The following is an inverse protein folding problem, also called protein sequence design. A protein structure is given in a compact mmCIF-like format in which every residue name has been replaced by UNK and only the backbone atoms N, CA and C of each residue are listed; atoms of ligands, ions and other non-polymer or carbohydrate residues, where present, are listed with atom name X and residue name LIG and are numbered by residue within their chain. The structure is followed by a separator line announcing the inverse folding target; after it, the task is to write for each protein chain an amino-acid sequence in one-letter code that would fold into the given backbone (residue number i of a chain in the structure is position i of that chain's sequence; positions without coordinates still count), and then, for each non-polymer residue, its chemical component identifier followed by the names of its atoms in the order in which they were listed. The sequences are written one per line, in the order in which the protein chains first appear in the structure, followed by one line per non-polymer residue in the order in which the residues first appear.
data_IF_196645249130
#
_entry.id   IF_196645249130
#
_cell.length_a   1.000
_cell.length_b   1.000
_cell.length_c   1.000
_cell.angle_alpha   90.00
_cell.angle_beta   90.00
_cell.angle_gamma   90.00
#
_symmetry.space_group_name_H-M   'P 1'
#
loop_
_entity.id
_entity.type
_entity.pdbx_description
1 polymer ?
2 polymer ?
3 non-polymer ?
4 water ?
#
# COMPACT_ATOMS: atom_id res chain seq x y z
N UNK A 4 20.15 5.18 -10.04
CA UNK A 4 19.92 4.30 -11.18
C UNK A 4 18.49 3.77 -11.24
N UNK A 5 17.94 3.35 -10.08
CA UNK A 5 16.60 2.81 -10.12
C UNK A 5 15.63 3.92 -10.49
N UNK A 6 15.94 5.17 -10.12
CA UNK A 6 15.06 6.28 -10.38
C UNK A 6 14.80 6.41 -11.87
N UNK A 7 15.81 6.03 -12.65
CA UNK A 7 15.64 6.14 -14.10
C UNK A 7 14.49 5.30 -14.63
N UNK A 8 14.08 4.26 -13.90
CA UNK A 8 13.02 3.41 -14.42
C UNK A 8 11.63 4.04 -14.22
N UNK A 9 11.62 5.18 -13.53
CA UNK A 9 10.36 5.80 -13.14
C UNK A 9 10.08 7.14 -13.81
N UNK A 10 10.80 7.52 -14.85
CA UNK A 10 10.58 8.86 -15.39
C UNK A 10 9.35 8.94 -16.28
N UNK A 11 8.76 7.79 -16.64
CA UNK A 11 7.57 7.80 -17.46
C UNK A 11 6.44 7.05 -16.79
N UNK A 12 5.40 6.75 -17.53
CA UNK A 12 4.29 5.94 -17.03
C UNK A 12 4.66 4.48 -17.02
N UNK A 13 4.45 3.85 -15.89
CA UNK A 13 4.79 2.45 -15.67
C UNK A 13 3.55 1.61 -15.39
N UNK A 14 3.37 0.52 -16.11
CA UNK A 14 2.23 -0.36 -15.83
C UNK A 14 2.47 -1.05 -14.50
N UNK A 15 1.38 -1.22 -13.77
CA UNK A 15 1.39 -1.91 -12.49
C UNK A 15 0.45 -3.09 -12.47
N UNK A 16 0.92 -4.19 -11.88
CA UNK A 16 0.12 -5.35 -11.54
C UNK A 16 0.18 -5.61 -10.03
N UNK A 17 -1.01 -5.90 -9.50
CA UNK A 17 -1.12 -6.20 -8.08
C UNK A 17 -1.83 -7.54 -7.92
N UNK A 18 -1.26 -8.42 -7.11
CA UNK A 18 -1.88 -9.73 -6.87
C UNK A 18 -1.82 -10.02 -5.38
N UNK A 19 -2.97 -10.25 -4.76
CA UNK A 19 -3.02 -10.53 -3.33
C UNK A 19 -3.81 -11.82 -3.09
N UNK A 20 -3.30 -12.60 -2.16
CA UNK A 20 -4.01 -13.76 -1.61
C UNK A 20 -4.20 -13.48 -0.12
N UNK A 21 -5.44 -13.62 0.35
CA UNK A 21 -5.73 -13.31 1.73
C UNK A 21 -6.46 -14.43 2.44
N UNK A 22 -6.30 -14.39 3.75
CA UNK A 22 -7.06 -15.18 4.71
C UNK A 22 -7.33 -14.29 5.92
N UNK A 23 -8.59 -13.95 6.12
CA UNK A 23 -8.98 -13.20 7.30
C UNK A 23 -10.03 -14.00 8.07
N UNK A 24 -9.63 -14.49 9.24
CA UNK A 24 -10.48 -15.32 10.09
C UNK A 24 -11.00 -16.55 9.35
N UNK A 25 -10.18 -17.10 8.46
CA UNK A 25 -10.59 -18.23 7.65
C UNK A 25 -11.36 -17.87 6.41
N UNK A 26 -11.69 -16.58 6.23
CA UNK A 26 -12.30 -16.24 4.93
C UNK A 26 -11.18 -16.07 3.91
N UNK A 27 -11.08 -16.97 2.94
CA UNK A 27 -10.01 -16.90 1.93
C UNK A 27 -10.48 -16.10 0.72
N UNK A 28 -9.61 -15.26 0.21
CA UNK A 28 -9.89 -14.40 -0.93
C UNK A 28 -8.62 -14.01 -1.69
N UNK A 29 -8.76 -13.53 -2.89
CA UNK A 29 -7.80 -13.09 -3.87
C UNK A 29 -8.33 -11.85 -4.59
N UNK A 30 -7.37 -10.97 -4.85
CA UNK A 30 -7.64 -9.72 -5.52
C UNK A 30 -6.60 -9.53 -6.62
N UNK A 31 -7.06 -9.11 -7.78
CA UNK A 31 -6.13 -8.79 -8.87
C UNK A 31 -6.34 -7.33 -9.26
N UNK A 32 -5.23 -6.63 -9.44
CA UNK A 32 -5.39 -5.22 -9.79
C UNK A 32 -4.44 -4.88 -10.94
N UNK A 33 -4.89 -3.93 -11.71
CA UNK A 33 -4.15 -3.39 -12.83
C UNK A 33 -4.26 -1.88 -12.88
N UNK A 34 -3.20 -1.26 -13.36
CA UNK A 34 -3.23 0.18 -13.62
C UNK A 34 -1.85 0.68 -13.96
N UNK A 35 -1.56 1.89 -13.53
CA UNK A 35 -0.29 2.50 -13.90
C UNK A 35 0.08 3.57 -12.91
N UNK A 36 1.38 3.88 -12.91
CA UNK A 36 1.90 4.88 -12.02
C UNK A 36 2.81 5.86 -12.75
N UNK A 37 2.78 7.11 -12.31
CA UNK A 37 3.63 8.13 -12.93
C UNK A 37 4.25 8.93 -11.80
N UNK A 38 5.42 8.47 -11.39
CA UNK A 38 6.06 9.02 -10.20
C UNK A 38 6.40 10.50 -10.38
N UNK A 39 6.51 10.95 -11.64
CA UNK A 39 6.78 12.38 -11.84
C UNK A 39 5.72 13.23 -11.16
N UNK A 40 4.50 12.73 -11.05
CA UNK A 40 3.35 13.40 -10.46
C UNK A 40 2.83 12.72 -9.20
N UNK A 41 3.57 11.73 -8.71
CA UNK A 41 3.28 10.88 -7.60
C UNK A 41 1.90 10.27 -7.72
N UNK A 42 1.52 9.90 -8.93
CA UNK A 42 0.16 9.57 -9.29
C UNK A 42 -0.02 8.09 -9.62
N UNK A 43 -1.01 7.49 -8.98
CA UNK A 43 -1.34 6.10 -9.21
C UNK A 43 -2.83 5.96 -9.56
N UNK A 44 -3.12 5.16 -10.58
CA UNK A 44 -4.50 4.81 -10.91
C UNK A 44 -4.57 3.29 -11.09
N UNK A 45 -5.44 2.67 -10.30
CA UNK A 45 -5.56 1.22 -10.27
C UNK A 45 -7.02 0.80 -10.11
N UNK A 46 -7.37 -0.31 -10.72
CA UNK A 46 -8.64 -0.97 -10.46
C UNK A 46 -8.39 -2.41 -10.00
N UNK A 47 -9.01 -2.74 -8.88
CA UNK A 47 -8.92 -4.00 -8.19
C UNK A 47 -10.21 -4.77 -8.34
N UNK A 48 -10.04 -6.07 -8.55
CA UNK A 48 -11.20 -6.97 -8.66
C UNK A 48 -11.05 -8.12 -7.69
N UNK A 49 -12.09 -8.44 -6.92
CA UNK A 49 -11.98 -9.62 -6.07
C UNK A 49 -12.31 -10.81 -6.94
N UNK A 50 -11.35 -11.68 -7.18
CA UNK A 50 -11.58 -12.74 -8.15
C UNK A 50 -12.22 -13.96 -7.50
N UNK A 51 -12.40 -13.97 -6.18
CA UNK A 51 -12.96 -15.20 -5.60
C UNK A 51 -14.43 -15.06 -5.23
N UNK A 52 -14.96 -13.87 -5.43
CA UNK A 52 -16.33 -13.54 -5.14
C UNK A 52 -16.43 -12.23 -4.39
N UNK A 53 -17.12 -12.28 -3.25
CA UNK A 53 -17.29 -11.04 -2.49
C UNK A 53 -16.09 -10.87 -1.57
N UNK A 54 -15.61 -9.65 -1.47
CA UNK A 54 -14.54 -9.34 -0.53
C UNK A 54 -15.03 -9.43 0.91
N UNK A 55 -14.38 -10.24 1.73
CA UNK A 55 -14.90 -10.49 3.08
C UNK A 55 -14.52 -9.43 4.10
N UNK A 56 -13.75 -8.45 3.67
CA UNK A 56 -13.43 -7.27 4.46
C UNK A 56 -13.75 -6.01 3.66
N UNK A 57 -13.89 -4.86 4.29
CA UNK A 57 -14.09 -3.62 3.52
C UNK A 57 -12.89 -3.23 2.68
N UNK A 58 -13.18 -2.82 1.44
CA UNK A 58 -12.13 -2.37 0.51
C UNK A 58 -11.23 -1.33 1.15
N UNK A 59 -11.72 -0.34 1.87
CA UNK A 59 -10.77 0.64 2.39
C UNK A 59 -9.68 0.07 3.28
N UNK A 60 -9.93 -1.09 3.89
CA UNK A 60 -8.93 -1.63 4.80
C UNK A 60 -7.73 -2.21 4.03
N UNK A 61 -7.83 -2.43 2.73
CA UNK A 61 -6.76 -2.97 1.90
C UNK A 61 -5.99 -1.93 1.10
N UNK A 62 -6.43 -0.67 1.12
CA UNK A 62 -5.78 0.35 0.29
C UNK A 62 -4.28 0.46 0.52
N UNK A 63 -3.86 0.49 1.79
CA UNK A 63 -2.43 0.68 2.02
C UNK A 63 -1.61 -0.53 1.61
N UNK A 64 -2.24 -1.70 1.65
CA UNK A 64 -1.57 -2.93 1.23
C UNK A 64 -1.35 -2.94 -0.28
N UNK A 65 -2.31 -2.43 -1.04
CA UNK A 65 -2.28 -2.44 -2.50
C UNK A 65 -1.48 -1.29 -3.10
N UNK B 2 1.03 0.22 -1.27
CA UNK B 2 1.74 -0.97 -1.63
C UNK B 2 2.93 -0.72 -2.53
N UNK B 3 2.87 0.38 -3.29
CA UNK B 3 3.89 0.71 -4.28
C UNK B 3 4.40 2.14 -4.09
N UNK B 4 5.12 2.31 -2.98
CA UNK B 4 5.65 3.60 -2.53
C UNK B 4 6.78 4.05 -3.42
N UNK B 5 7.21 3.15 -4.32
CA UNK B 5 8.16 3.57 -5.35
C UNK B 5 7.56 4.59 -6.30
N UNK B 6 6.24 4.81 -6.31
CA UNK B 6 5.66 5.80 -7.21
C UNK B 6 5.46 7.16 -6.54
N UNK B 7 5.95 7.32 -5.32
CA UNK B 7 5.91 8.62 -4.66
C UNK B 7 6.72 9.63 -5.45
N UNK B 8 6.24 10.86 -5.40
CA UNK B 8 7.04 11.93 -5.98
C UNK B 8 7.97 12.48 -4.90
N UNK B 9 9.25 12.24 -5.14
CA UNK B 9 10.32 12.80 -4.30
C UNK B 9 10.81 14.07 -4.99
N UNK B 10 10.63 15.20 -4.34
CA UNK B 10 11.14 16.44 -4.94
C UNK B 10 12.63 16.29 -5.20
N UNK B 11 13.12 16.99 -6.21
CA UNK B 11 14.51 16.89 -6.61
C UNK B 11 15.44 17.12 -5.43
N UNK B 12 15.07 18.04 -4.55
CA UNK B 12 15.98 18.32 -3.45
C UNK B 12 16.06 17.20 -2.42
N UNK B 13 15.17 16.21 -2.50
CA UNK B 13 15.12 15.09 -1.61
C UNK B 13 15.39 13.76 -2.28
N UNK B 14 15.90 13.81 -3.50
CA UNK B 14 16.00 12.56 -4.24
C UNK B 14 17.01 11.60 -3.61
N UNK B 15 17.93 12.10 -2.78
CA UNK B 15 18.87 11.16 -2.17
C UNK B 15 18.22 10.36 -1.04
N UNK B 16 16.95 10.63 -0.74
CA UNK B 16 16.22 9.95 0.30
C UNK B 16 15.21 8.92 -0.21
N UNK B 17 15.16 8.66 -1.50
CA UNK B 17 14.18 7.71 -2.06
C UNK B 17 14.70 6.29 -2.10
N UNK B 18 14.50 5.58 -0.99
CA UNK B 18 14.88 4.18 -0.89
C UNK B 18 14.22 3.32 -1.96
N UNK B 19 12.91 3.58 -2.11
CA UNK B 19 12.05 2.70 -2.85
C UNK B 19 12.52 2.50 -4.28
N UNK B 20 12.78 3.62 -4.97
CA UNK B 20 13.22 3.45 -6.36
C UNK B 20 14.64 2.93 -6.41
N UNK B 21 15.42 3.23 -5.38
CA UNK B 21 16.83 2.83 -5.42
C UNK B 21 16.98 1.31 -5.36
N UNK B 22 15.99 0.60 -4.84
CA UNK B 22 16.07 -0.86 -4.79
C UNK B 22 15.71 -1.53 -6.11
N UNK B 23 15.25 -0.77 -7.09
CA UNK B 23 14.73 -1.34 -8.33
C UNK B 23 15.86 -1.51 -9.33
N UNK B 24 15.77 -2.41 -10.31
CA UNK B 24 14.62 -3.27 -10.56
C UNK B 24 14.45 -4.50 -9.70
N UNK B 25 15.50 -4.90 -8.97
CA UNK B 25 15.41 -6.16 -8.25
C UNK B 25 14.33 -6.15 -7.19
N UNK B 26 14.07 -4.97 -6.65
CA UNK B 26 12.98 -4.76 -5.74
C UNK B 26 13.19 -4.82 -4.26
N UNK B 27 12.08 -4.84 -3.51
CA UNK B 27 12.13 -4.92 -2.05
C UNK B 27 10.97 -5.76 -1.53
N UNK B 28 11.19 -6.28 -0.32
CA UNK B 28 10.16 -6.95 0.48
C UNK B 28 9.57 -5.91 1.42
N UNK B 29 8.24 -5.82 1.46
CA UNK B 29 7.58 -4.85 2.33
C UNK B 29 6.68 -5.65 3.25
N UNK B 30 6.92 -5.49 4.54
CA UNK B 30 6.14 -6.21 5.53
C UNK B 30 5.44 -5.22 6.46
N UNK B 31 4.20 -5.55 6.83
CA UNK B 31 3.44 -4.72 7.73
C UNK B 31 2.64 -5.57 8.73
N UNK B 32 2.48 -4.92 9.88
CA UNK B 32 1.50 -5.31 10.86
C UNK B 32 0.52 -4.14 10.95
N UNK B 33 -0.74 -4.44 10.71
CA UNK B 33 -1.78 -3.43 10.76
C UNK B 33 -2.73 -3.79 11.91
N UNK B 34 -2.72 -2.97 12.95
CA UNK B 34 -3.48 -3.25 14.17
C UNK B 34 -4.73 -2.39 14.25
N UNK B 35 -5.89 -3.04 14.05
CA UNK B 35 -7.16 -2.36 14.17
C UNK B 35 -7.53 -2.28 15.67
N UNK B 36 -7.65 -1.06 16.16
CA UNK B 36 -7.99 -0.78 17.56
C UNK B 36 -9.28 -1.51 17.93
N UNK B 37 -9.24 -2.21 19.05
CA UNK B 37 -10.33 -3.00 19.61
C UNK B 37 -10.77 -4.10 18.68
N UNK B 38 -9.90 -4.56 17.79
CA UNK B 38 -10.31 -5.59 16.83
C UNK B 38 -9.08 -6.36 16.38
N UNK B 39 -9.11 -7.10 15.28
CA UNK B 39 -8.02 -7.92 14.84
C UNK B 39 -6.85 -7.21 14.17
N UNK B 40 -5.96 -7.99 13.56
CA UNK B 40 -4.79 -7.44 12.90
C UNK B 40 -4.57 -8.14 11.56
N UNK B 41 -4.00 -7.39 10.63
CA UNK B 41 -3.48 -7.95 9.41
C UNK B 41 -1.95 -8.02 9.52
N UNK B 42 -1.38 -9.11 9.05
CA UNK B 42 0.07 -9.15 8.79
C UNK B 42 0.23 -9.38 7.30
N UNK B 43 1.07 -8.56 6.68
CA UNK B 43 1.26 -8.66 5.25
C UNK B 43 2.74 -8.81 4.88
N UNK B 44 2.97 -9.58 3.83
CA UNK B 44 4.29 -9.70 3.21
C UNK B 44 4.09 -9.52 1.70
N UNK B 45 4.85 -8.59 1.13
CA UNK B 45 4.81 -8.25 -0.27
C UNK B 45 6.22 -8.17 -0.86
N UNK B 46 6.28 -8.56 -2.12
CA UNK B 46 7.47 -8.37 -2.91
C UNK B 46 7.10 -7.40 -4.03
N UNK B 47 7.86 -6.33 -4.10
CA UNK B 47 7.64 -5.29 -5.10
C UNK B 47 8.88 -5.22 -5.98
N UNK B 48 8.69 -5.58 -7.25
CA UNK B 48 9.81 -5.61 -8.18
C UNK B 48 9.33 -5.51 -9.62
N UNK B 49 10.29 -5.24 -10.50
CA UNK B 49 9.93 -5.23 -11.91
C UNK B 49 9.92 -6.64 -12.49
N UNK B 50 8.91 -6.87 -13.30
CA UNK B 50 8.86 -8.03 -14.18
C UNK B 50 8.87 -7.49 -15.59
N UNK B 51 10.04 -7.53 -16.23
CA UNK B 51 10.15 -6.78 -17.47
C UNK B 51 9.98 -5.30 -17.19
N UNK B 52 9.10 -4.64 -17.92
CA UNK B 52 8.90 -3.19 -17.76
C UNK B 52 7.69 -2.88 -16.86
N UNK B 53 7.12 -3.90 -16.24
CA UNK B 53 5.95 -3.79 -15.37
C UNK B 53 6.32 -3.92 -13.90
N UNK B 54 5.74 -3.03 -13.10
CA UNK B 54 5.98 -3.06 -11.66
C UNK B 54 4.90 -3.93 -11.02
N UNK B 55 5.36 -4.94 -10.31
CA UNK B 55 4.51 -5.95 -9.69
C UNK B 55 4.58 -5.90 -8.17
N UNK B 56 3.40 -5.90 -7.56
CA UNK B 56 3.20 -5.94 -6.13
C UNK B 56 2.45 -7.25 -5.82
N UNK B 57 3.21 -8.20 -5.30
CA UNK B 57 2.68 -9.50 -4.94
C UNK B 57 2.56 -9.61 -3.41
N UNK B 58 1.39 -9.87 -2.88
CA UNK B 58 1.11 -9.83 -1.47
C UNK B 58 0.38 -11.05 -0.90
N UNK B 59 0.83 -11.48 0.27
CA UNK B 59 0.13 -12.40 1.13
C UNK B 59 -0.32 -11.64 2.38
N UNK B 60 -1.60 -11.78 2.69
CA UNK B 60 -2.20 -11.11 3.84
C UNK B 60 -2.84 -12.15 4.76
N UNK B 61 -2.55 -12.07 6.03
CA UNK B 61 -3.17 -12.91 7.04
C UNK B 61 -3.82 -12.00 8.08
N UNK B 62 -5.11 -12.20 8.32
CA UNK B 62 -5.84 -11.46 9.33
C UNK B 62 -6.34 -12.39 10.42
N UNK B 63 -6.08 -12.03 11.66
CA UNK B 63 -6.60 -12.86 12.74
C UNK B 63 -7.26 -12.03 13.84
N UNK B 64 -8.08 -12.73 14.60
CA UNK B 64 -8.70 -12.25 15.82
C UNK B 64 -9.64 -11.07 15.57
N UNK B 65 -10.27 -11.06 14.41
CA UNK B 65 -11.32 -10.09 14.16
C UNK B 65 -12.62 -10.52 14.84
N UNK B 66 -13.37 -9.52 15.28
CA UNK B 66 -14.69 -9.73 15.87
C UNK B 66 -15.74 -9.90 14.77
N UNK B 67 -16.56 -10.93 14.92
CA UNK B 67 -17.52 -11.33 13.90
C UNK B 67 -18.38 -10.15 13.45
N UNK B 68 -18.72 -9.31 14.42
CA UNK B 68 -19.48 -8.12 14.04
C UNK B 68 -18.79 -6.84 14.50
N UNK B 69 -17.46 -6.79 14.39
CA UNK B 69 -16.84 -5.47 14.60
C UNK B 69 -16.93 -4.68 13.30
N UNK B 70 -16.20 -3.58 13.19
CA UNK B 70 -16.32 -2.71 12.03
C UNK B 70 -15.81 -3.34 10.73
N UNK B 71 -14.85 -4.25 10.84
CA UNK B 71 -14.30 -4.87 9.64
C UNK B 71 -15.17 -6.02 9.16
N UNK B 72 -15.35 -7.10 9.94
CA UNK B 72 -16.14 -8.23 9.44
C UNK B 72 -17.62 -7.86 9.40
N UNK B 73 -18.00 -6.81 10.11
CA UNK B 73 -19.37 -6.34 10.08
C UNK B 73 -19.64 -5.37 8.95
N UNK B 74 -18.64 -5.03 8.17
CA UNK B 74 -18.69 -4.10 7.05
C UNK B 74 -19.36 -2.78 7.43
N UNK B 75 -18.81 -2.13 8.44
CA UNK B 75 -19.38 -0.88 8.96
C UNK B 75 -18.57 0.35 8.57
N UNK B 76 -17.58 0.15 7.72
CA UNK B 76 -16.72 1.24 7.26
C UNK B 76 -17.19 1.87 5.96
N UNK B 77 -17.12 3.21 5.91
CA UNK B 77 -17.55 3.96 4.76
C UNK B 77 -16.58 3.75 3.60
N UNK B 78 -17.11 3.89 2.40
CA UNK B 78 -16.30 3.72 1.20
C UNK B 78 -15.69 5.07 0.84
N UNK B 79 -14.70 5.39 1.65
CA UNK B 79 -13.95 6.63 1.45
C UNK B 79 -12.61 6.50 2.15
N UNK B 80 -11.83 7.58 2.15
CA UNK B 80 -10.48 7.49 2.65
C UNK B 80 -9.83 8.82 3.01
N UNK B 81 -9.30 8.88 4.22
CA UNK B 81 -8.69 10.12 4.68
C UNK B 81 -7.24 10.26 4.29
N UNK B 82 -6.84 11.51 4.05
CA UNK B 82 -5.43 11.75 3.78
C UNK B 82 -4.60 11.40 5.02
N UNK B 83 -3.35 10.99 4.80
CA UNK B 83 -2.47 10.66 5.91
C UNK B 83 -0.99 10.78 5.52
N UNK B 84 -0.11 10.82 6.49
CA UNK B 84 1.33 10.81 6.34
C UNK B 84 1.92 9.47 6.78
N UNK B 85 2.86 9.00 5.98
CA UNK B 85 3.66 7.82 6.25
C UNK B 85 5.01 8.27 6.79
N UNK B 86 5.32 8.02 8.07
CA UNK B 86 6.59 8.51 8.60
C UNK B 86 7.69 7.45 8.46
N UNK B 87 8.73 7.82 7.72
CA UNK B 87 9.81 6.93 7.34
C UNK B 87 11.09 7.20 8.11
N UNK B 88 11.77 6.12 8.48
CA UNK B 88 13.07 6.20 9.13
C UNK B 88 13.96 5.09 8.57
N UNK B 89 15.26 5.34 8.58
CA UNK B 89 16.19 4.33 8.08
C UNK B 89 16.31 3.19 9.06
N UNK B 90 16.57 2.00 8.52
CA UNK B 90 16.92 0.83 9.32
C UNK B 90 18.26 0.34 8.78
N UNK B 91 19.33 0.92 9.32
CA UNK B 91 20.64 0.74 8.69
C UNK B 91 21.13 -0.69 8.85
N UNK B 92 20.72 -1.35 9.93
CA UNK B 92 21.10 -2.73 10.17
C UNK B 92 20.47 -3.71 9.20
N UNK B 93 19.39 -3.32 8.54
CA UNK B 93 18.74 -4.18 7.56
C UNK B 93 18.86 -3.60 6.15
N UNK B 94 19.70 -2.58 5.99
CA UNK B 94 19.89 -1.94 4.70
C UNK B 94 18.55 -1.55 4.09
N UNK B 95 17.66 -1.05 4.94
CA UNK B 95 16.32 -0.72 4.44
C UNK B 95 15.69 0.38 5.27
N UNK B 96 14.37 0.34 5.40
CA UNK B 96 13.65 1.38 6.11
C UNK B 96 12.54 0.78 6.97
N UNK B 97 12.02 1.56 7.90
CA UNK B 97 10.80 1.34 8.61
C UNK B 97 9.86 2.53 8.42
N UNK B 98 8.59 2.26 8.65
CA UNK B 98 7.59 3.32 8.61
C UNK B 98 6.54 3.05 9.69
N UNK B 99 5.97 4.13 10.17
CA UNK B 99 4.90 4.09 11.15
C UNK B 99 3.89 5.18 10.77
N UNK B 100 2.63 4.82 10.86
CA UNK B 100 1.56 5.77 10.58
C UNK B 100 0.25 5.19 11.10
N UNK B 101 -0.73 6.07 11.16
CA UNK B 101 -2.07 5.76 11.61
C UNK B 101 -3.08 6.10 10.52
N UNK B 102 -3.89 5.10 10.21
CA UNK B 102 -4.99 5.31 9.27
C UNK B 102 -6.28 5.39 10.07
N UNK B 103 -7.10 6.38 9.75
CA UNK B 103 -8.41 6.57 10.36
C UNK B 103 -9.49 6.21 9.35
N UNK B 104 -10.14 5.07 9.55
CA UNK B 104 -11.23 4.61 8.71
C UNK B 104 -12.56 5.15 9.24
N UNK B 105 -13.30 5.88 8.39
CA UNK B 105 -14.60 6.40 8.78
C UNK B 105 -15.64 5.28 8.93
N UNK B 106 -16.24 5.25 10.11
CA UNK B 106 -17.35 4.34 10.39
C UNK B 106 -18.67 5.04 10.02
N UNK B 107 -19.63 4.24 9.57
CA UNK B 107 -20.87 4.76 9.02
C UNK B 107 -21.68 5.53 10.05
N UNK B 108 -21.32 5.49 11.32
CA UNK B 108 -22.05 6.19 12.38
C UNK B 108 -21.42 7.51 12.79
N UNK B 109 -20.38 7.92 12.07
CA UNK B 109 -19.62 9.11 12.34
C UNK B 109 -18.42 8.90 13.24
N UNK B 110 -18.23 7.66 13.70
CA UNK B 110 -17.03 7.37 14.50
C UNK B 110 -15.85 7.00 13.62
N UNK B 111 -14.71 6.66 14.23
CA UNK B 111 -13.51 6.32 13.50
C UNK B 111 -12.94 5.00 14.00
N UNK B 112 -12.48 4.20 13.05
CA UNK B 112 -11.79 2.95 13.32
C UNK B 112 -10.30 3.13 13.04
N UNK B 113 -9.50 3.15 14.09
CA UNK B 113 -8.06 3.35 13.93
C UNK B 113 -7.36 2.08 13.45
N UNK B 114 -6.44 2.23 12.52
CA UNK B 114 -5.60 1.15 12.04
C UNK B 114 -4.15 1.60 12.12
N UNK B 115 -3.49 1.12 13.18
CA UNK B 115 -2.07 1.38 13.37
C UNK B 115 -1.23 0.56 12.39
N UNK B 116 -0.37 1.20 11.63
CA UNK B 116 0.53 0.57 10.67
C UNK B 116 1.99 0.65 11.10
N UNK B 117 2.64 -0.51 11.13
CA UNK B 117 4.07 -0.66 11.30
C UNK B 117 4.62 -1.41 10.09
N UNK B 118 5.64 -0.86 9.47
CA UNK B 118 6.14 -1.33 8.18
C UNK B 118 7.66 -1.40 8.18
N UNK B 119 8.14 -2.44 7.49
CA UNK B 119 9.56 -2.61 7.25
C UNK B 119 9.78 -2.99 5.78
N UNK B 120 10.80 -2.43 5.16
CA UNK B 120 11.20 -2.75 3.80
C UNK B 120 12.67 -3.11 3.76
N UNK B 121 13.01 -4.13 3.01
CA UNK B 121 14.41 -4.56 2.86
C UNK B 121 14.66 -4.94 1.42
N UNK B 122 15.79 -4.57 0.84
CA UNK B 122 15.98 -4.82 -0.57
C UNK B 122 16.18 -6.30 -0.87
N UNK B 123 15.72 -6.66 -2.06
CA UNK B 123 15.89 -8.03 -2.52
C UNK B 123 17.27 -8.25 -3.11
N UNK B 124 17.79 -7.24 -3.80
CA UNK B 124 19.11 -7.27 -4.39
C UNK B 124 20.19 -6.91 -3.41
N UNK B 125 21.46 -6.99 -3.82
CA UNK B 125 22.51 -6.65 -2.87
C UNK B 125 23.26 -5.39 -3.31
N UNK B 126 22.76 -4.75 -4.35
CA UNK B 126 23.35 -3.48 -4.79
C UNK B 126 23.03 -2.40 -3.77
N UNK B 127 23.76 -1.31 -3.81
CA UNK B 127 23.56 -0.23 -2.85
C UNK B 127 22.17 0.40 -2.99
N UNK B 128 21.61 0.81 -1.86
CA UNK B 128 20.31 1.48 -1.82
C UNK B 128 20.49 2.81 -1.08
N UNK B 129 19.50 3.68 -1.19
CA UNK B 129 19.52 4.96 -0.49
C UNK B 129 18.88 4.78 0.87
N UNK B 130 19.60 5.12 1.93
CA UNK B 130 19.02 5.07 3.27
C UNK B 130 18.69 6.50 3.67
N UNK B 131 17.41 6.77 3.85
CA UNK B 131 16.97 8.16 4.00
C UNK B 131 17.08 8.73 5.38
N UNK B 132 17.16 10.06 5.44
CA UNK B 132 16.87 10.79 6.66
C UNK B 132 15.38 10.66 6.97
N UNK B 133 15.00 10.97 8.20
CA UNK B 133 13.59 10.97 8.57
C UNK B 133 12.82 11.94 7.68
N UNK B 134 11.70 11.42 7.21
CA UNK B 134 10.80 12.23 6.38
C UNK B 134 9.43 11.56 6.31
N UNK B 135 8.50 12.11 5.54
CA UNK B 135 7.22 11.44 5.36
C UNK B 135 6.72 11.50 3.92
N UNK B 136 5.78 10.62 3.62
CA UNK B 136 5.01 10.64 2.41
C UNK B 136 3.61 11.14 2.75
N UNK B 137 3.20 12.19 2.08
CA UNK B 137 1.87 12.78 2.18
C UNK B 137 0.99 12.09 1.15
N UNK B 138 -0.04 11.40 1.61
CA UNK B 138 -0.84 10.54 0.76
C UNK B 138 -2.28 11.02 0.76
N UNK B 139 -2.84 11.07 -0.44
CA UNK B 139 -4.24 11.39 -0.68
C UNK B 139 -4.82 10.29 -1.57
N UNK B 140 -5.97 9.75 -1.20
CA UNK B 140 -6.57 8.65 -1.94
C UNK B 140 -8.07 8.88 -2.14
N UNK B 141 -8.54 8.52 -3.33
CA UNK B 141 -9.95 8.62 -3.70
C UNK B 141 -10.45 7.28 -4.25
N UNK B 142 -11.57 6.83 -3.67
CA UNK B 142 -12.09 5.54 -4.05
C UNK B 142 -13.38 5.69 -4.84
N UNK B 143 -13.57 4.82 -5.84
CA UNK B 143 -14.77 4.98 -6.66
C UNK B 143 -15.15 3.61 -7.22
N UNK B 144 -16.20 3.60 -8.01
CA UNK B 144 -16.67 2.37 -8.64
C UNK B 144 -16.74 2.53 -10.15
N UNK B 145 -16.59 1.42 -10.85
CA UNK B 145 -16.75 1.38 -12.31
C UNK B 145 -18.21 1.06 -12.59
N UNK B 146 -18.91 1.99 -13.22
CA UNK B 146 -20.37 1.83 -13.36
C UNK B 146 -20.74 0.59 -14.16
N UNK B 147 -19.81 0.09 -14.98
CA UNK B 147 -20.12 -1.06 -15.82
C UNK B 147 -19.66 -2.39 -15.25
N UNK B 148 -19.09 -2.32 -14.05
CA UNK B 148 -18.53 -3.52 -13.44
C UNK B 148 -19.46 -4.17 -12.43
N UNK B 149 -19.81 -5.45 -12.62
CA UNK B 149 -20.68 -6.10 -11.67
C UNK B 149 -19.88 -6.94 -10.66
N UNK B 150 -18.61 -7.20 -10.93
CA UNK B 150 -17.81 -7.89 -9.92
C UNK B 150 -17.52 -6.97 -8.74
N UNK B 151 -17.18 -7.57 -7.60
CA UNK B 151 -16.80 -6.73 -6.44
C UNK B 151 -15.43 -6.11 -6.72
N UNK B 152 -15.32 -4.80 -6.59
CA UNK B 152 -14.12 -4.12 -7.07
C UNK B 152 -13.95 -2.76 -6.39
N UNK B 153 -12.81 -2.18 -6.71
CA UNK B 153 -12.47 -0.84 -6.25
C UNK B 153 -11.62 -0.12 -7.29
N UNK B 154 -12.02 1.11 -7.60
CA UNK B 154 -11.19 1.99 -8.40
C UNK B 154 -10.51 2.98 -7.45
N UNK B 155 -9.21 3.12 -7.55
CA UNK B 155 -8.37 3.92 -6.67
C UNK B 155 -7.46 4.90 -7.41
N UNK B 156 -7.55 6.17 -7.03
CA UNK B 156 -6.72 7.28 -7.43
C UNK B 156 -5.93 7.73 -6.21
N UNK B 157 -4.61 7.73 -6.34
CA UNK B 157 -3.78 8.07 -5.20
C UNK B 157 -2.66 9.00 -5.65
N UNK B 158 -2.39 9.95 -4.78
CA UNK B 158 -1.26 10.84 -4.93
C UNK B 158 -0.37 10.69 -3.71
N UNK B 159 0.93 10.54 -3.97
CA UNK B 159 1.92 10.41 -2.90
C UNK B 159 3.12 11.31 -3.16
N UNK B 160 3.35 12.23 -2.22
CA UNK B 160 4.45 13.17 -2.32
C UNK B 160 5.34 13.12 -1.09
N UNK B 161 6.64 12.94 -1.29
CA UNK B 161 7.57 13.01 -0.17
C UNK B 161 7.77 14.43 0.32
N UNK B 162 7.95 14.61 1.62
CA UNK B 162 8.08 15.91 2.25
C UNK B 162 8.76 15.78 3.60
N UNK B 163 8.98 16.89 4.30
CA UNK B 163 9.52 16.81 5.65
C UNK B 163 11.01 17.02 5.74
N UNK B 164 11.65 17.34 4.62
CA UNK B 164 13.10 17.59 4.71
C UNK B 164 13.41 19.01 4.24
#
# INVERSE_FOLDING_TARGET
MASKGEELFTGVVPILVELDGDVNGHKFSVSGEGEGDATYGKLTLKFICTTGKLPVPWPTLVTTFX
XGVQCFSRYPDHMKQHDFFKSAMPEGYVQERTISFKDDGNYKTRAEVKFEGDTLVNRIELKGIDFKEDGNILGHKLEYNYNSHNVYITADKQKNGIKANFKIRHNIEDGSVQLADHYQQNTPIGDGPVLLPDNHYLSTQSALSKDPNEKRDHMVLLEFVTAAGITHGMDELYK
#
